data_IF_378677184122
#
_entry.id   IF_378677184122
#
_cell.length_a   1.000
_cell.length_b   1.000
_cell.length_c   1.000
_cell.angle_alpha   90.00
_cell.angle_beta   90.00
_cell.angle_gamma   90.00
#
_symmetry.space_group_name_H-M   'P 1'
#
loop_
_entity.id
_entity.type
_entity.pdbx_description
1 polymer ?
#
# COMPACT_ATOMS: atom_id res chain seq x y z
N UNK A 1 -8.99 38.01 -14.45
CA UNK A 1 -9.10 37.65 -15.38
C UNK A 1 -7.90 37.14 -16.05
N UNK A 2 -7.03 37.33 -16.12
CA UNK A 2 -5.40 37.18 -17.07
C UNK A 2 -4.32 36.37 -16.06
N UNK A 3 -5.02 36.12 -14.94
CA UNK A 3 -4.59 35.02 -13.96
C UNK A 3 -4.81 33.22 -14.00
N UNK A 4 -5.80 33.02 -14.65
CA UNK A 4 -6.33 31.74 -14.54
C UNK A 4 -6.05 30.76 -15.77
N UNK A 5 -5.50 31.58 -16.93
CA UNK A 5 -5.52 31.10 -18.51
C UNK A 5 -3.94 30.43 -18.29
N UNK A 6 -2.89 31.48 -17.31
CA UNK A 6 -1.78 31.01 -17.10
C UNK A 6 -1.29 29.86 -16.41
N UNK A 7 -2.36 29.31 -15.14
CA UNK A 7 -2.50 28.15 -14.69
C UNK A 7 -2.80 26.94 -15.39
N UNK A 8 -3.84 26.91 -16.09
CA UNK A 8 -4.61 26.18 -16.95
C UNK A 8 -3.75 26.07 -17.83
N UNK A 9 -3.17 26.37 -18.34
CA UNK A 9 -2.18 26.06 -19.58
C UNK A 9 -0.87 25.41 -18.94
N UNK A 10 -0.21 25.72 -17.76
CA UNK A 10 0.61 25.18 -16.69
C UNK A 10 0.46 23.79 -16.33
N UNK A 11 -1.32 23.59 -16.22
CA UNK A 11 -1.84 22.07 -15.59
C UNK A 11 -1.70 21.21 -17.17
N UNK A 12 -1.80 21.92 -18.41
CA UNK A 12 -2.26 21.23 -19.71
C UNK A 12 -0.79 20.95 -19.97
N UNK A 13 0.38 21.63 -20.27
CA UNK A 13 1.88 21.39 -20.31
C UNK A 13 2.11 20.30 -19.42
N UNK A 14 1.73 20.13 -18.08
CA UNK A 14 2.91 19.27 -17.17
C UNK A 14 1.70 18.20 -17.24
N UNK A 15 0.85 18.13 -17.74
CA UNK A 15 0.04 16.74 -17.76
C UNK A 15 0.43 15.76 -19.45
N UNK A 16 0.22 16.85 -20.68
CA UNK A 16 1.09 16.79 -21.30
C UNK A 16 2.65 16.10 -21.30
N UNK A 17 3.84 16.51 -20.67
CA UNK A 17 4.59 16.51 -20.42
C UNK A 17 4.77 14.78 -19.50
N UNK A 18 3.90 14.78 -18.81
CA UNK A 18 3.27 13.67 -18.32
C UNK A 18 3.27 12.30 -19.21
N UNK A 19 2.30 12.44 -19.80
CA UNK A 19 1.48 11.21 -20.67
C UNK A 19 2.66 10.95 -22.09
N UNK A 20 3.07 12.03 -22.25
CA UNK A 20 4.60 11.83 -22.88
C UNK A 20 5.41 10.84 -22.68
N UNK A 21 5.90 11.21 -21.00
CA UNK A 21 6.88 10.51 -20.44
C UNK A 21 6.64 9.12 -20.17
N UNK A 22 5.42 8.88 -19.90
CA UNK A 22 4.80 7.69 -19.47
C UNK A 22 4.96 6.95 -21.03
N UNK A 23 4.69 7.30 -22.19
CA UNK A 23 4.22 7.06 -23.30
C UNK A 23 5.97 6.72 -23.70
N UNK A 24 6.96 7.21 -23.11
CA UNK A 24 8.41 7.02 -23.64
C UNK A 24 9.05 5.76 -23.12
N UNK A 25 8.62 5.84 -21.40
CA UNK A 25 8.71 5.02 -20.29
C UNK A 25 8.41 3.24 -20.86
N UNK A 26 7.11 3.35 -21.58
CA UNK A 26 6.48 2.02 -21.92
C UNK A 26 6.71 1.49 -23.25
N UNK A 27 7.38 2.97 -23.78
CA UNK A 27 7.60 2.36 -24.39
C UNK A 27 9.86 1.26 -25.35
N UNK A 28 10.35 2.42 -24.38
CA UNK A 28 11.58 1.66 -23.48
C UNK A 28 11.72 0.50 -22.75
N UNK A 29 10.21 0.20 -22.05
CA UNK A 29 10.37 -0.78 -21.39
C UNK A 29 9.56 -1.86 -22.93
N UNK A 30 9.20 -1.75 -23.57
CA UNK A 30 8.92 -2.41 -25.11
C UNK A 30 10.12 -3.19 -26.24
N UNK A 31 11.31 -2.34 -26.06
CA UNK A 31 12.26 -2.29 -26.81
C UNK A 31 13.08 -3.35 -25.97
N UNK A 32 13.23 -3.33 -24.47
CA UNK A 32 14.12 -4.08 -23.56
C UNK A 32 13.89 -4.90 -23.14
N UNK A 33 12.54 -5.78 -23.92
CA UNK A 33 12.67 -7.18 -23.44
C UNK A 33 13.58 -8.07 -24.10
N UNK A 34 14.64 -8.56 -23.94
CA UNK A 34 15.71 -9.24 -24.04
C UNK A 34 16.37 -9.97 -23.09
N UNK A 35 16.34 -8.94 -21.45
CA UNK A 35 16.93 -9.41 -20.69
C UNK A 35 17.06 -9.18 -19.22
N UNK A 36 16.36 -10.25 -18.44
CA UNK A 36 15.84 -10.01 -17.30
C UNK A 36 16.34 -9.25 -16.28
N UNK A 37 18.00 -8.57 -16.08
CA UNK A 37 18.51 -8.27 -15.08
C UNK A 37 18.41 -6.95 -15.09
N UNK A 38 17.99 -5.81 -16.24
CA UNK A 38 18.38 -4.59 -16.17
C UNK A 38 17.16 -3.91 -16.02
N UNK A 39 15.34 -4.69 -16.20
CA UNK A 39 14.52 -4.51 -15.31
C UNK A 39 14.21 -3.74 -13.76
N UNK A 40 14.84 -5.08 -12.78
CA UNK A 40 15.20 -4.57 -11.67
C UNK A 40 15.49 -3.07 -10.95
N UNK A 41 16.97 -3.02 -11.83
CA UNK A 41 17.90 -1.67 -11.63
C UNK A 41 17.01 -0.93 -12.15
N UNK A 42 16.12 -0.84 -12.82
CA UNK A 42 15.51 0.49 -13.48
C UNK A 42 14.23 1.34 -12.54
N UNK A 43 13.77 -0.07 -11.95
CA UNK A 43 12.45 0.29 -11.03
C UNK A 43 12.78 0.95 -9.96
N UNK A 44 13.98 0.40 -9.16
CA UNK A 44 14.78 0.52 -8.18
C UNK A 44 14.97 1.97 -8.14
N UNK A 45 15.69 2.83 -9.79
CA UNK A 45 16.06 3.45 -9.88
C UNK A 45 14.60 4.74 -9.86
N UNK A 46 13.38 4.27 -10.60
CA UNK A 46 12.21 5.21 -10.77
C UNK A 46 11.71 5.47 -9.07
N UNK A 47 11.39 4.31 -8.15
CA UNK A 47 11.34 4.43 -6.88
C UNK A 47 12.15 5.34 -6.14
N UNK A 48 13.29 5.72 -6.07
CA UNK A 48 14.39 6.37 -5.58
C UNK A 48 14.05 7.90 -6.12
N UNK A 49 14.24 8.12 -7.38
CA UNK A 49 13.70 9.10 -7.80
C UNK A 49 12.38 9.97 -7.47
N UNK A 50 11.27 8.98 -7.42
CA UNK A 50 9.82 9.81 -6.95
C UNK A 50 10.21 9.65 -5.61
N UNK A 51 11.15 9.04 -4.48
CA UNK A 51 11.48 9.67 -3.67
C UNK A 51 11.81 10.69 -3.30
N UNK A 52 12.95 10.76 -3.65
CA UNK A 52 13.76 12.19 -3.72
C UNK A 52 13.38 13.22 -4.24
N UNK A 53 11.63 13.16 -4.52
CA UNK A 53 11.49 14.31 -5.51
C UNK A 53 10.29 14.83 -4.41
N UNK A 54 9.44 13.61 -3.58
CA UNK A 54 8.57 13.56 -2.59
C UNK A 54 9.58 14.32 -1.44
N UNK A 55 10.35 14.10 -1.29
CA UNK A 55 11.07 14.84 -0.12
C UNK A 55 11.44 16.13 -0.71
N UNK A 56 11.31 16.89 -1.92
CA UNK A 56 11.70 18.14 -2.14
C UNK A 56 10.32 19.05 -1.61
N UNK A 57 9.68 18.17 -2.24
CA UNK A 57 7.74 18.17 -1.68
C UNK A 57 7.76 18.96 -0.68
N UNK A 58 7.98 18.52 0.30
CA UNK A 58 8.06 18.68 1.52
C UNK A 58 8.26 19.66 2.49
N UNK A 59 9.37 20.36 1.43
CA UNK A 59 9.93 21.30 2.15
C UNK A 59 8.95 22.98 2.45
N UNK A 60 7.56 22.84 1.62
CA UNK A 60 7.18 24.02 1.69
C UNK A 60 6.10 24.27 2.47
N UNK A 61 5.78 25.36 2.97
CA UNK A 61 4.62 25.59 4.01
C UNK A 61 2.94 25.48 3.19
N UNK A 62 2.43 24.69 4.29
CA UNK A 62 0.54 24.39 4.18
C UNK A 62 -0.12 25.50 3.51
N UNK A 63 -1.22 25.53 2.69
CA UNK A 63 -2.67 25.95 2.90
C UNK A 63 -3.63 24.92 2.39
N UNK A 64 -4.54 25.01 2.94
CA UNK A 64 -5.99 24.02 2.81
C UNK A 64 -7.19 24.96 2.00
N UNK A 65 -7.74 24.43 1.45
CA UNK A 65 -9.42 24.58 1.13
C UNK A 65 -9.63 24.05 0.12
N UNK A 66 -11.09 23.81 -0.31
CA UNK A 66 -12.11 22.27 0.29
C UNK A 66 -12.05 21.59 -0.85
N UNK A 67 -12.65 19.88 -0.69
CA UNK A 67 -13.71 19.40 -2.15
C UNK A 67 -15.00 19.79 -1.63
N UNK A 68 -15.54 20.20 -3.34
CA UNK A 68 -16.71 20.20 -4.23
C UNK A 68 -17.11 19.08 -4.44
N UNK A 69 -18.24 18.17 -4.24
CA UNK A 69 -18.93 17.32 -5.07
C UNK A 69 -19.16 17.60 -6.75
N UNK A 70 -18.58 16.53 -7.26
CA UNK A 70 -19.33 16.10 -8.62
C UNK A 70 -19.95 15.04 -8.64
N UNK A 71 -21.61 15.32 -9.47
CA UNK A 71 -22.58 14.35 -9.67
C UNK A 71 -21.94 13.73 -10.81
N UNK A 72 -22.20 12.31 -10.98
CA UNK A 72 -21.94 11.26 -11.77
C UNK A 72 -23.09 11.48 -13.04
N UNK A 73 -23.11 11.85 -14.40
CA UNK A 73 -23.95 11.27 -15.25
C UNK A 73 -24.12 9.71 -15.82
N UNK A 74 -25.44 9.32 -15.77
CA UNK A 74 -25.96 8.18 -16.33
C UNK A 74 -25.49 7.59 -17.68
N UNK A 75 -25.42 6.35 -17.77
CA UNK A 75 -25.09 5.79 -18.40
C UNK A 75 -26.80 5.53 -19.91
N UNK A 76 -26.74 6.00 -20.74
CA UNK A 76 -27.73 4.96 -22.05
C UNK A 76 -27.10 4.51 -22.92
N UNK A 77 -27.44 3.33 -22.93
CA UNK A 77 -27.29 2.26 -24.06
C UNK A 77 -27.85 2.26 -25.28
N UNK A 78 -28.28 2.21 -26.10
CA UNK A 78 -28.63 1.60 -27.19
C UNK A 78 -28.42 2.70 -28.76
N UNK A 79 -27.79 2.15 -29.69
CA UNK A 79 -28.59 2.23 -30.96
C UNK A 79 -27.38 0.28 -31.99
N UNK A 80 -28.95 -0.01 -31.90
CA UNK A 80 -28.23 -1.41 -32.39
C UNK A 80 -28.05 -1.53 -34.42
N UNK A 81 -27.39 -2.18 -34.59
CA UNK A 81 -26.71 -2.46 -35.59
C UNK A 81 -28.08 -2.20 -37.43
N UNK A 82 -27.54 -1.90 -37.84
CA UNK A 82 -28.49 -2.01 -39.29
C UNK A 82 -27.15 -2.09 -40.53
N UNK A 83 -26.34 -2.44 -40.85
CA UNK A 83 -25.42 -2.54 -41.98
C UNK A 83 -25.70 -3.70 -42.93
N UNK A 84 -26.83 -3.88 -43.68
CA UNK A 84 -27.01 -4.51 -44.90
C UNK A 84 -27.89 -4.03 -45.69
N UNK A 85 -27.51 -2.50 -46.51
CA UNK A 85 -28.75 -1.83 -47.99
C UNK A 85 -27.25 -0.91 -48.37
N UNK A 86 -26.68 -0.34 -48.20
CA UNK A 86 -25.88 0.64 -48.58
C UNK A 86 -24.88 0.40 -49.79
N UNK A 87 -24.50 -0.98 -50.07
CA UNK A 87 -23.37 -1.74 -50.64
C UNK A 87 -24.04 -1.73 -51.77
N UNK A 88 -24.93 -1.65 -52.19
CA UNK A 88 -26.17 -2.39 -53.53
C UNK A 88 -26.20 -1.47 -54.44
N UNK A 89 -25.95 -0.15 -53.96
CA UNK A 89 -26.53 0.91 -54.87
C UNK A 89 -25.30 1.74 -55.56
N UNK A 90 -23.99 1.55 -55.00
CA UNK A 90 -22.73 2.46 -55.68
C UNK A 90 -22.30 1.42 -57.00
N UNK A 91 -22.91 0.46 -57.31
CA UNK A 91 -22.14 -0.59 -58.42
C UNK A 91 -22.80 -0.27 -59.35
N UNK A 92 -23.83 0.55 -59.50
CA UNK A 92 -24.83 1.11 -60.85
C UNK A 92 -24.50 1.93 -61.85
N UNK A 93 -23.85 3.28 -60.94
CA UNK A 93 -24.00 4.43 -61.14
C UNK A 93 -22.07 4.93 -61.99
N UNK A 94 -21.40 3.45 -62.82
CA UNK A 94 -20.25 3.79 -63.32
C UNK A 94 -20.35 3.83 -64.91
N UNK A 95 -21.86 3.77 -65.44
CA UNK A 95 -22.24 3.55 -67.03
C UNK A 95 -22.30 5.16 -67.82
N UNK A 96 -21.58 5.56 -68.06
CA UNK A 96 -21.85 6.59 -69.14
C UNK A 96 -22.06 8.15 -68.99
N UNK A 97 -20.84 8.43 -69.34
CA UNK A 97 -20.48 10.19 -69.80
C UNK A 97 -19.44 10.22 -70.29
N UNK A 98 -19.48 9.51 -71.68
CA UNK A 98 -18.03 10.57 -72.65
C UNK A 98 -19.16 11.02 -73.76
N UNK A 99 -19.26 12.59 -73.37
CA UNK A 99 -19.90 13.70 -74.87
C UNK A 99 -19.14 14.89 -73.63
N UNK A 100 -17.94 15.15 -74.47
CA UNK A 100 -18.11 17.06 -73.75
C UNK A 100 -16.81 17.09 -75.22
N UNK A 101 -16.55 16.60 -76.28
CA UNK A 101 -15.56 16.98 -77.35
C UNK A 101 -16.63 17.90 -78.65
N UNK A 102 -17.63 17.68 -78.54
CA UNK A 102 -18.22 18.28 -79.64
C UNK A 102 -18.70 19.59 -79.62
N UNK A 103 -19.03 20.09 -78.35
CA UNK A 103 -19.48 21.78 -78.13
C UNK A 103 -18.77 22.91 -78.44
N UNK A 104 -17.14 22.74 -78.64
CA UNK A 104 -16.65 23.80 -78.78
C UNK A 104 -16.08 24.14 -80.36
N UNK A 105 -16.57 24.09 -81.10
CA UNK A 105 -16.57 24.18 -82.41
C UNK A 105 -17.81 25.06 -82.97
N UNK A 106 -18.82 25.73 -82.42
CA UNK A 106 -19.77 26.03 -83.27
C UNK A 106 -19.91 27.34 -82.93
N UNK A 107 -18.54 28.09 -82.30
CA UNK A 107 -19.02 29.83 -81.74
C UNK A 107 -17.71 30.57 -82.80
N UNK A 108 -17.52 30.29 -83.92
CA UNK A 108 -16.46 31.07 -84.76
C UNK A 108 -16.78 32.20 -85.64
N UNK A 109 -18.03 31.96 -86.45
CA UNK A 109 -18.76 32.95 -87.22
C UNK A 109 -20.00 33.37 -86.99
N UNK A 110 -19.74 34.70 -85.96
CA UNK A 110 -20.21 36.08 -87.10
C UNK A 110 -19.97 37.06 -86.16
N UNK A 111 -19.26 38.22 -86.60
CA UNK A 111 -18.73 39.45 -86.36
C UNK A 111 -20.31 40.21 -86.65
N UNK A 112 -20.55 40.85 -85.77
CA UNK A 112 -21.41 42.67 -85.69
C UNK A 112 -22.06 42.58 -84.37
N UNK A 113 -21.74 43.78 -84.12
CA UNK A 113 -22.11 44.31 -82.90
C UNK A 113 -21.83 44.91 -81.72
N UNK A 114 -20.59 45.57 -81.47
CA UNK A 114 -20.31 45.86 -80.31
C UNK A 114 -20.55 46.92 -79.64
N UNK A 115 -21.60 46.60 -78.55
CA UNK A 115 -21.81 47.52 -77.02
C UNK A 115 -22.38 46.65 -75.80
N UNK A 116 -23.13 45.25 -76.40
CA UNK A 116 -24.12 44.33 -75.82
C UNK A 116 -22.75 43.26 -75.01
N UNK A 117 -21.62 42.91 -75.70
CA UNK A 117 -20.58 42.20 -75.27
C UNK A 117 -19.70 42.43 -74.30
N UNK A 118 -19.71 43.42 -73.82
CA UNK A 118 -18.85 43.84 -72.58
C UNK A 118 -19.47 43.42 -70.76
N UNK A 119 -20.93 43.74 -71.29
CA UNK A 119 -21.70 43.38 -69.59
C UNK A 119 -21.90 41.87 -69.62
N UNK A 120 -22.30 40.98 -70.64
CA UNK A 120 -22.28 39.69 -70.98
C UNK A 120 -21.07 39.07 -70.86
N UNK A 121 -20.06 39.62 -71.13
CA UNK A 121 -18.54 39.24 -70.71
C UNK A 121 -17.92 39.30 -69.04
N UNK A 122 -18.11 40.30 -68.45
CA UNK A 122 -18.02 40.27 -67.13
C UNK A 122 -18.78 39.46 -66.73
N UNK A 123 -20.34 39.35 -66.73
CA UNK A 123 -20.97 38.01 -65.88
C UNK A 123 -20.60 37.03 -65.69
N UNK A 124 -20.02 36.45 -67.27
CA UNK A 124 -19.36 35.70 -67.45
C UNK A 124 -17.83 35.15 -66.91
N UNK A 125 -16.98 36.27 -66.78
CA UNK A 125 -15.63 36.15 -66.28
C UNK A 125 -16.17 35.90 -64.80
N UNK A 126 -16.91 36.29 -64.31
CA UNK A 126 -17.49 36.17 -62.36
C UNK A 126 -18.15 34.47 -62.53
N UNK A 127 -18.90 34.42 -62.92
CA UNK A 127 -19.37 33.29 -63.07
C UNK A 127 -18.51 31.69 -63.51
N UNK A 128 -17.61 32.28 -64.25
CA UNK A 128 -16.47 31.47 -64.36
C UNK A 128 -15.56 31.38 -63.32
N UNK A 129 -15.18 32.46 -63.12
CA UNK A 129 -13.78 32.43 -61.33
C UNK A 129 -14.97 32.08 -60.31
N UNK A 130 -16.42 31.92 -59.78
CA UNK A 130 -17.10 31.16 -58.95
C UNK A 130 -17.12 29.97 -59.17
N UNK A 131 -17.09 28.72 -60.39
CA UNK A 131 -17.05 27.72 -60.87
C UNK A 131 -15.84 27.21 -60.54
N UNK A 132 -15.03 27.97 -61.16
CA UNK A 132 -13.38 27.23 -60.65
C UNK A 132 -13.29 27.28 -59.36
N UNK A 133 -13.77 28.67 -58.27
CA UNK A 133 -13.43 28.23 -57.24
C UNK A 133 -14.40 27.10 -56.63
N UNK A 134 -15.75 26.75 -56.87
CA UNK A 134 -15.95 26.32 -55.69
C UNK A 134 -15.79 24.85 -56.39
N UNK A 135 -15.42 24.49 -58.03
CA UNK A 135 -14.78 22.82 -58.27
C UNK A 135 -13.33 22.93 -57.76
N UNK A 136 -12.93 23.99 -57.10
CA UNK A 136 -11.77 24.27 -56.57
C UNK A 136 -11.69 23.32 -55.14
N UNK A 137 -13.01 23.71 -53.96
CA UNK A 137 -13.21 23.27 -53.02
C UNK A 137 -13.68 22.20 -52.87
N UNK A 138 -14.71 21.45 -54.16
CA UNK A 138 -14.97 20.25 -54.18
C UNK A 138 -13.49 19.31 -54.52
N UNK A 139 -12.68 19.41 -55.11
CA UNK A 139 -11.64 18.58 -55.16
C UNK A 139 -10.75 19.00 -53.52
N UNK A 140 -11.19 19.84 -52.78
CA UNK A 140 -10.36 19.87 -51.79
C UNK A 140 -11.13 18.79 -50.97
N UNK A 141 -12.34 18.65 -50.90
CA UNK A 141 -12.98 18.04 -50.12
C UNK A 141 -12.77 16.46 -50.18
N UNK A 142 -12.63 16.52 -51.92
CA UNK A 142 -12.78 14.89 -52.52
C UNK A 142 -11.16 14.60 -51.87
N UNK A 143 -10.08 15.32 -51.56
CA UNK A 143 -8.97 14.76 -51.11
C UNK A 143 -9.23 14.69 -49.76
N UNK A 144 -9.38 15.73 -48.83
CA UNK A 144 -9.91 15.39 -47.12
C UNK A 144 -10.97 14.16 -47.15
N UNK A 145 -11.98 13.82 -47.97
CA UNK A 145 -12.44 12.62 -47.66
C UNK A 145 -11.58 11.54 -47.68
N UNK A 146 -11.22 10.98 -48.92
CA UNK A 146 -10.15 9.96 -49.25
C UNK A 146 -8.81 10.47 -48.18
N UNK A 147 -8.00 11.33 -47.75
CA UNK A 147 -7.48 11.22 -46.58
C UNK A 147 -7.76 10.36 -45.40
N UNK A 148 -8.87 11.23 -45.16
CA UNK A 148 -9.98 10.48 -43.69
C UNK A 148 -10.27 9.34 -44.02
N UNK A 149 -10.81 8.32 -44.87
CA UNK A 149 -11.22 7.13 -45.40
C UNK A 149 -9.78 6.21 -45.00
N UNK A 150 -8.27 6.49 -46.01
CA UNK A 150 -7.34 6.28 -45.22
C UNK A 150 -7.08 6.05 -44.17
N UNK A 151 -7.20 6.90 -43.51
CA UNK A 151 -6.50 7.37 -41.69
C UNK A 151 -7.68 5.99 -41.00
N UNK A 152 -8.86 6.09 -41.27
CA UNK A 152 -9.46 5.22 -40.86
C UNK A 152 -8.94 3.70 -41.17
N UNK A 153 -8.95 3.52 -42.06
CA UNK A 153 -8.18 2.15 -42.83
C UNK A 153 -7.18 1.80 -41.80
N UNK A 154 -6.01 2.70 -41.73
CA UNK A 154 -5.28 2.94 -41.25
C UNK A 154 -5.16 1.98 -39.31
N UNK A 155 -5.98 2.68 -38.91
CA UNK A 155 -6.38 2.73 -37.36
C UNK A 155 -7.53 1.09 -37.16
N UNK A 156 -8.35 0.87 -38.19
CA UNK A 156 -8.74 -0.47 -38.11
C UNK A 156 -7.64 -1.44 -38.17
N UNK A 157 -6.92 -1.56 -39.13
CA UNK A 157 -5.71 -2.15 -39.28
C UNK A 157 -5.07 -2.13 -37.81
N UNK A 158 -4.43 -1.10 -37.60
CA UNK A 158 -3.64 -1.34 -36.25
C UNK A 158 -4.86 -1.68 -34.91
N UNK A 159 -6.34 -1.36 -35.11
CA UNK A 159 -6.89 -2.36 -34.31
C UNK A 159 -6.87 -3.77 -33.89
N UNK A 160 -6.70 -3.81 -35.44
CA UNK A 160 -6.90 -5.83 -35.84
C UNK A 160 -5.28 -6.49 -35.23
N UNK A 161 -4.48 -5.51 -35.70
CA UNK A 161 -3.12 -5.95 -35.16
C UNK A 161 -3.07 -6.10 -33.49
N UNK A 162 -3.44 -5.14 -32.75
CA UNK A 162 -3.64 -4.83 -31.24
C UNK A 162 -4.72 -6.08 -30.68
N UNK A 163 -5.69 -5.95 -31.55
CA UNK A 163 -6.50 -7.35 -30.96
C UNK A 163 -5.38 -8.65 -31.45
N UNK A 164 -4.51 -8.99 -32.19
CA UNK A 164 -4.10 -10.25 -32.52
C UNK A 164 -3.02 -10.45 -31.53
N UNK A 165 -2.46 -9.82 -30.94
CA UNK A 165 -1.38 -9.80 -30.22
C UNK A 165 -1.83 -9.59 -28.48
N UNK A 166 -3.17 -9.30 -28.31
CA UNK A 166 -4.41 -9.40 -27.19
C UNK A 166 -4.81 -10.82 -26.89
N UNK A 167 -4.89 -11.74 -28.42
CA UNK A 167 -5.07 -13.03 -28.58
C UNK A 167 -3.78 -13.87 -28.27
N UNK A 168 -2.68 -13.54 -28.70
CA UNK A 168 -1.60 -14.51 -28.76
C UNK A 168 -1.16 -14.07 -27.29
N UNK A 169 -1.37 -13.56 -26.49
CA UNK A 169 -0.81 -12.96 -25.02
C UNK A 169 -2.05 -13.93 -24.67
N UNK A 170 -2.82 -13.64 -24.52
CA UNK A 170 -4.09 -14.78 -23.52
C UNK A 170 -4.03 -16.17 -23.86
N UNK A 171 -3.57 -16.51 -24.99
CA UNK A 171 -3.14 -17.96 -25.45
C UNK A 171 -2.28 -18.52 -24.66
N UNK A 172 -0.92 -17.19 -24.73
CA UNK A 172 0.40 -17.91 -23.85
C UNK A 172 0.25 -17.75 -22.37
N UNK A 173 -1.10 -17.02 -21.88
CA UNK A 173 -0.52 -16.88 -20.26
C UNK A 173 -2.46 -17.39 -20.13
N UNK A 174 -2.79 -18.26 -20.40
CA UNK A 174 -4.33 -18.69 -20.12
C UNK A 174 -4.57 -17.84 -18.83
N UNK A 175 -5.82 -17.34 -18.83
CA UNK A 175 -6.56 -16.99 -17.66
C UNK A 175 -7.03 -17.26 -16.67
N UNK A 176 -6.70 -18.68 -16.22
CA UNK A 176 -7.19 -19.65 -15.71
C UNK A 176 -6.33 -19.44 -14.01
N UNK A 177 -6.99 -18.52 -13.48
CA UNK A 177 -6.11 -18.84 -12.04
C UNK A 177 -6.04 -19.68 -11.07
N UNK A 178 -5.90 -20.52 -11.11
CA UNK A 178 -5.47 -22.00 -10.92
C UNK A 178 -4.13 -22.06 -10.32
N UNK A 179 -3.27 -21.80 -11.55
CA UNK A 179 -1.76 -21.38 -11.29
C UNK A 179 -1.32 -20.10 -11.86
N UNK A 180 -1.04 -19.01 -11.86
CA UNK A 180 0.15 -18.63 -12.42
C UNK A 180 1.48 -19.26 -11.82
N UNK A 181 1.90 -19.40 -12.26
CA UNK A 181 3.11 -20.02 -12.66
C UNK A 181 4.71 -19.21 -11.69
N UNK A 182 4.12 -17.90 -11.80
CA UNK A 182 4.67 -16.78 -11.40
C UNK A 182 4.55 -16.75 -9.36
N UNK A 183 3.54 -17.65 -9.12
CA UNK A 183 3.52 -17.40 -7.64
C UNK A 183 3.95 -17.98 -6.85
N UNK A 184 4.44 -18.88 -6.94
CA UNK A 184 5.48 -20.12 -6.43
C UNK A 184 6.74 -18.94 -6.24
N UNK A 185 6.69 -17.66 -7.14
CA UNK A 185 8.37 -16.97 -6.64
C UNK A 185 7.75 -15.94 -5.77
N UNK A 186 6.71 -15.49 -5.29
CA UNK A 186 6.01 -14.38 -4.44
C UNK A 186 6.63 -15.03 -3.03
N UNK A 187 6.06 -14.23 -2.19
CA UNK A 187 5.69 -14.78 -1.07
C UNK A 187 5.15 -14.93 -0.75
N UNK A 188 4.29 -16.31 0.08
CA UNK A 188 3.10 -16.78 0.69
C UNK A 188 1.56 -15.56 0.87
N UNK A 189 2.20 -14.44 1.75
CA UNK A 189 2.04 -13.36 2.13
C UNK A 189 1.27 -12.88 0.51
N UNK A 190 2.13 -12.28 -0.24
CA UNK A 190 1.79 -11.45 -1.01
C UNK A 190 0.57 -12.40 -2.46
N UNK A 191 0.91 -13.84 -2.23
CA UNK A 191 0.17 -14.91 -3.19
C UNK A 191 -0.87 -14.84 -3.21
N UNK A 192 -1.49 -15.37 -1.52
CA UNK A 192 -2.54 -15.06 -1.17
C UNK A 192 -3.68 -13.76 -1.52
N UNK A 193 -2.96 -12.95 -1.14
CA UNK A 193 -3.01 -11.08 -1.23
C UNK A 193 -3.54 -10.85 -2.82
N UNK A 194 -3.16 -11.59 -3.58
CA UNK A 194 -3.54 -11.48 -5.19
C UNK A 194 -4.36 -12.01 -5.78
N UNK A 195 -4.16 -13.51 -5.55
CA UNK A 195 -5.32 -14.47 -5.29
C UNK A 195 -6.36 -14.09 -4.79
N UNK A 196 -6.73 -13.38 -3.79
CA UNK A 196 -8.14 -12.98 -3.56
C UNK A 196 -8.49 -11.30 -4.44
N UNK A 197 -7.10 -10.52 -4.74
CA UNK A 197 -7.72 -9.56 -5.50
C UNK A 197 -8.20 -9.97 -7.07
N UNK A 198 -7.83 -11.19 -7.76
CA UNK A 198 -8.32 -11.77 -8.99
C UNK A 198 -9.27 -12.39 -8.51
N UNK A 199 -9.51 -12.76 -7.69
CA UNK A 199 -11.00 -13.36 -7.53
C UNK A 199 -11.70 -12.41 -7.30
N UNK A 200 -11.84 -11.41 -6.53
CA UNK A 200 -12.50 -10.39 -6.24
C UNK A 200 -13.14 -9.61 -7.63
N UNK A 201 -11.95 -9.20 -8.67
CA UNK A 201 -12.36 -8.91 -10.21
C UNK A 201 -13.01 -9.53 -11.05
N UNK A 202 -12.66 -10.88 -10.84
CA UNK A 202 -13.76 -11.96 -11.37
C UNK A 202 -15.24 -11.94 -10.73
N UNK A 203 -15.35 -11.50 -9.89
CA UNK A 203 -16.83 -11.69 -8.96
C UNK A 203 -16.67 -13.01 -8.46
N UNK A 204 -15.57 -13.90 -8.25
CA UNK A 204 -15.95 -15.08 -7.38
C UNK A 204 -15.92 -14.85 -6.03
N UNK A 205 -16.73 -16.02 -5.26
CA UNK A 205 -16.94 -15.92 -4.08
C UNK A 205 -15.67 -16.10 -2.87
N UNK A 206 -15.24 -15.21 -2.50
CA UNK A 206 -14.55 -15.29 -1.80
C UNK A 206 -14.22 -15.80 -0.38
N UNK A 207 -13.35 -16.83 0.30
CA UNK A 207 -13.29 -16.98 1.47
C UNK A 207 -13.18 -16.07 2.52
N UNK A 208 -14.35 -16.44 3.44
CA UNK A 208 -14.66 -15.51 4.41
C UNK A 208 -13.29 -15.31 5.73
N UNK A 209 -13.31 -16.64 5.48
CA UNK A 209 -12.08 -17.09 6.68
C UNK A 209 -10.43 -16.10 6.08
N UNK A 210 -9.77 -15.70 6.66
CA UNK A 210 -8.97 -15.05 6.20
C UNK A 210 -7.62 -16.30 6.58
N UNK A 211 -6.48 -16.45 5.09
CA UNK A 211 -5.36 -17.96 5.81
C UNK A 211 -4.24 -17.21 7.05
N UNK A 212 -3.93 -17.99 7.33
CA UNK A 212 -2.44 -17.45 8.70
C UNK A 212 -1.43 -16.41 8.01
N UNK A 213 -1.04 -16.74 6.89
CA UNK A 213 -0.41 -15.93 6.41
C UNK A 213 -0.61 -14.32 6.15
N UNK A 214 -1.59 -14.32 5.69
CA UNK A 214 -2.48 -13.09 5.44
C UNK A 214 -2.97 -12.33 6.44
N UNK A 215 -3.02 -13.14 7.29
CA UNK A 215 -3.34 -12.63 8.94
C UNK A 215 -1.87 -12.18 9.85
N UNK A 216 -1.35 -12.87 9.59
CA UNK A 216 0.13 -12.73 9.75
C UNK A 216 0.43 -11.00 9.36
N UNK A 217 0.71 -10.94 8.29
CA UNK A 217 0.53 -9.65 7.45
C UNK A 217 -0.26 -8.65 7.85
N UNK A 218 -1.14 -8.87 7.63
CA UNK A 218 -2.38 -7.59 7.78
C UNK A 218 -2.24 -7.46 9.49
N UNK A 219 -1.44 -7.99 10.58
CA UNK A 219 -1.17 -7.87 12.00
C UNK A 219 0.26 -6.87 11.65
N UNK A 220 0.86 -7.70 11.28
CA UNK A 220 2.15 -6.92 11.43
C UNK A 220 1.77 -4.99 10.71
N UNK A 221 1.45 -5.33 9.10
CA UNK A 221 1.59 -4.29 8.60
C UNK A 221 0.54 -2.98 9.62
N UNK A 222 -0.18 -3.47 9.94
CA UNK A 222 -1.16 -2.76 11.00
C UNK A 222 -0.35 -2.08 12.71
N UNK A 223 0.41 -3.12 13.17
CA UNK A 223 1.21 -2.92 13.60
C UNK A 223 2.24 -1.47 13.40
N UNK A 224 3.03 -1.49 12.57
CA UNK A 224 4.36 -0.88 11.78
C UNK A 224 2.78 0.54 11.82
N UNK A 225 1.83 0.70 11.45
CA UNK A 225 1.08 1.66 11.08
C UNK A 225 -0.19 1.57 10.45
N UNK A 226 -1.13 1.91 11.29
CA UNK A 226 -2.64 1.61 10.64
C UNK A 226 -2.88 2.33 9.78
N UNK A 227 -2.53 3.87 9.61
CA UNK A 227 -2.14 4.52 8.30
C UNK A 227 -1.97 3.84 7.04
N UNK A 228 -0.38 3.44 7.08
CA UNK A 228 -0.16 2.48 6.11
C UNK A 228 -0.85 1.17 5.40
N UNK A 229 -2.06 -0.01 6.20
CA UNK A 229 -2.76 -0.47 6.50
C UNK A 229 -3.84 -0.23 5.91
N UNK A 230 -4.03 1.26 6.10
CA UNK A 230 -5.63 1.42 5.46
C UNK A 230 -5.27 1.92 4.28
N UNK A 231 -4.16 2.60 3.37
CA UNK A 231 -3.27 2.72 2.53
C UNK A 231 -3.53 1.34 1.42
N UNK A 232 -2.47 0.73 1.79
CA UNK A 232 -2.59 -0.80 1.54
C UNK A 232 -3.62 -1.12 1.13
N UNK A 233 -4.29 -1.63 1.72
CA UNK A 233 -5.88 -2.11 1.68
C UNK A 233 -7.26 -1.38 1.02
N UNK A 234 -6.94 0.00 0.72
CA UNK A 234 -7.82 0.48 -0.46
C UNK A 234 -7.34 0.41 -1.65
N UNK A 235 -5.44 0.48 -2.09
CA UNK A 235 -5.11 0.48 -3.17
C UNK A 235 -5.22 -1.45 -3.46
N UNK A 236 -5.32 -2.38 -2.44
CA UNK A 236 -5.33 -3.80 -2.87
C UNK A 236 -7.02 -3.93 -2.83
N UNK A 237 -8.15 -3.37 -3.22
CA UNK A 237 -9.34 -3.55 -3.32
C UNK A 237 -10.19 -3.88 -2.14
N UNK A 238 -9.37 -3.49 -1.21
CA UNK A 238 -10.21 -3.80 0.16
C UNK A 238 -10.04 -5.77 0.37
N UNK A 239 -9.03 -6.03 -0.15
CA UNK A 239 -8.48 -7.57 0.13
C UNK A 239 -8.38 -8.20 1.41
N UNK A 240 -7.99 -7.17 2.19
CA UNK A 240 -7.30 -7.12 3.25
C UNK A 240 -8.31 -6.83 4.46
N UNK A 241 -8.40 -7.59 5.60
CA UNK A 241 -9.13 -7.34 6.41
C UNK A 241 -9.82 -6.05 7.20
N UNK A 242 -11.21 -6.16 7.35
CA UNK A 242 -11.31 -4.25 8.21
C UNK A 242 -10.25 -4.04 9.24
N UNK A 243 -10.48 -2.82 9.82
CA UNK A 243 -9.65 -2.67 11.18
C UNK A 243 -10.65 -3.24 12.20
N UNK A 244 -11.67 -3.47 12.63
CA UNK A 244 -12.35 -3.82 13.62
C UNK A 244 -12.26 -5.36 13.41
N UNK A 245 -12.06 -6.12 12.43
CA UNK A 245 -11.81 -7.36 12.42
C UNK A 245 -10.05 -7.70 12.90
N UNK A 246 -8.99 -7.19 12.69
CA UNK A 246 -7.75 -7.10 13.47
C UNK A 246 -7.94 -6.13 14.51
N UNK A 247 -8.74 -5.46 15.23
CA UNK A 247 -8.59 -5.77 16.36
C UNK A 247 -9.84 -6.73 17.06
N UNK A 248 -10.42 -7.28 16.45
CA UNK A 248 -11.13 -8.66 16.99
C UNK A 248 -10.08 -9.55 17.40
N UNK A 249 -9.27 -9.83 16.71
CA UNK A 249 -8.00 -10.64 16.77
C UNK A 249 -7.01 -10.00 17.71
N UNK A 250 -6.94 -8.87 17.96
CA UNK A 250 -6.01 -8.41 19.48
C UNK A 250 -7.04 -9.05 20.71
N UNK A 251 -8.03 -9.14 20.30
CA UNK A 251 -8.83 -9.27 21.80
C UNK A 251 -9.28 -10.72 22.32
N UNK A 252 -8.15 -11.78 21.23
CA UNK A 252 -8.60 -12.97 21.32
C UNK A 252 -6.73 -13.40 22.74
N UNK A 253 -6.00 -12.44 22.64
CA UNK A 253 -5.07 -12.72 24.05
C UNK A 253 -5.47 -12.26 24.92
N UNK A 254 -4.98 -12.23 26.41
CA UNK A 254 -5.36 -11.60 27.49
C UNK A 254 -3.77 -11.04 27.65
N UNK A 255 -4.29 -9.93 27.92
CA UNK A 255 -3.63 -8.77 28.07
C UNK A 255 -3.59 -8.08 29.53
N UNK A 256 -4.25 -8.35 30.36
CA UNK A 256 -4.68 -8.14 31.66
C UNK A 256 -3.21 -7.95 32.84
N UNK A 257 -3.08 -7.31 33.84
CA UNK A 257 -1.83 -6.97 34.45
C UNK A 257 -1.92 -8.74 35.43
N UNK A 258 -0.03 -8.49 35.79
CA UNK A 258 0.03 -9.97 35.98
C UNK A 258 0.82 -10.48 34.90
N UNK A 259 1.62 -11.71 35.12
CA UNK A 259 2.72 -12.44 34.59
C UNK A 259 1.35 -12.73 33.25
N UNK A 260 2.14 -12.55 31.82
CA UNK A 260 1.27 -13.25 30.45
C UNK A 260 1.71 -14.81 30.45
N UNK A 261 0.31 -15.85 30.38
CA UNK A 261 0.88 -17.15 30.24
C UNK A 261 0.96 -17.24 28.73
N UNK A 262 0.37 -16.31 27.46
CA UNK A 262 0.82 -16.56 26.38
C UNK A 262 2.36 -15.94 25.94
N UNK A 263 2.95 -14.84 26.77
CA UNK A 263 4.39 -14.95 26.26
C UNK A 263 4.85 -16.11 27.27
N UNK A 264 4.54 -16.87 28.43
CA UNK A 264 5.43 -18.02 28.92
C UNK A 264 5.04 -19.25 28.01
N UNK A 265 4.49 -19.20 27.60
CA UNK A 265 3.57 -20.16 26.83
C UNK A 265 4.78 -20.18 25.25
N UNK A 266 5.16 -19.08 24.55
CA UNK A 266 5.59 -18.46 23.72
C UNK A 266 6.87 -18.70 23.50
N UNK A 267 7.32 -18.40 24.86
CA UNK A 267 8.84 -19.08 25.79
C UNK A 267 9.20 -20.16 25.58
N UNK A 268 8.11 -20.99 26.47
CA UNK A 268 8.39 -22.34 26.29
C UNK A 268 8.45 -23.21 24.91
N UNK A 269 7.51 -22.70 23.87
CA UNK A 269 7.77 -23.42 22.58
C UNK A 269 8.82 -22.58 22.12
N UNK A 270 9.76 -21.46 22.14
CA UNK A 270 10.41 -21.42 21.52
C UNK A 270 11.45 -22.21 21.78
N UNK A 271 12.16 -22.35 23.25
CA UNK A 271 13.02 -23.29 24.06
C UNK A 271 12.90 -24.78 23.64
N UNK A 272 11.28 -25.44 23.57
CA UNK A 272 11.44 -26.61 22.83
C UNK A 272 11.68 -26.94 21.46
N UNK A 273 12.00 -25.95 20.79
CA UNK A 273 12.20 -25.81 19.60
C UNK A 273 13.93 -25.10 18.77
N UNK A 274 14.77 -24.94 20.30
CA UNK A 274 16.02 -24.66 20.07
C UNK A 274 16.75 -26.00 20.18
N UNK A 275 17.80 -26.51 19.38
CA UNK A 275 18.82 -27.63 20.21
C UNK A 275 19.74 -27.18 21.34
N UNK A 276 19.48 -26.01 21.89
CA UNK A 276 20.43 -25.59 22.96
C UNK A 276 19.66 -25.18 24.36
N UNK A 277 20.09 -25.22 25.11
CA UNK A 277 19.72 -23.89 26.39
C UNK A 277 19.36 -23.06 26.12
N UNK A 278 18.36 -21.83 26.24
CA UNK A 278 18.04 -20.96 25.91
C UNK A 278 18.79 -19.86 27.58
N UNK A 279 19.90 -19.20 27.11
CA UNK A 279 20.25 -17.99 28.23
C UNK A 279 19.68 -17.20 28.33
N UNK A 280 18.80 -16.48 29.13
CA UNK A 280 18.54 -14.75 29.89
C UNK A 280 18.64 -13.86 30.42
N UNK A 281 18.78 -12.92 30.83
CA UNK A 281 18.76 -11.61 31.68
C UNK A 281 17.13 -11.32 31.63
N UNK A 282 16.76 -11.12 32.94
CA UNK A 282 15.94 -10.54 33.47
C UNK A 282 15.64 -8.77 33.52
N UNK A 283 15.23 -8.12 32.85
CA UNK A 283 15.08 -6.63 33.26
C UNK A 283 13.27 -6.53 33.97
N UNK A 284 14.04 -5.55 35.00
CA UNK A 284 12.49 -5.09 35.64
C UNK A 284 12.67 -3.96 35.33
N UNK A 285 11.87 -2.87 35.58
CA UNK A 285 12.17 -1.09 35.67
C UNK A 285 10.12 -0.71 36.18
N UNK A 286 9.83 0.25 36.54
CA UNK A 286 8.91 0.86 36.78
C UNK A 286 8.66 2.16 36.49
N UNK A 287 7.62 2.46 35.38
CA UNK A 287 7.44 3.47 34.83
C UNK A 287 6.37 3.80 35.21
N UNK A 288 6.44 5.91 35.32
CA UNK A 288 5.04 6.59 35.66
C UNK A 288 4.08 6.42 34.83
N UNK A 289 2.87 6.31 34.98
CA UNK A 289 1.43 6.49 34.29
C UNK A 289 0.38 7.40 34.74
N UNK A 290 -0.30 7.87 33.89
CA UNK A 290 -1.00 8.67 33.79
C UNK A 290 -2.15 7.88 34.84
N UNK A 291 -2.51 8.91 36.09
CA UNK A 291 -3.63 8.51 36.91
C UNK A 291 -4.79 8.96 36.06
N UNK A 292 -5.31 7.86 35.79
CA UNK A 292 -7.15 7.85 34.91
C UNK A 292 -7.59 6.59 35.23
N UNK A 293 -8.80 7.06 35.16
CA UNK A 293 -9.86 5.54 35.46
C UNK A 293 -10.56 5.69 34.13
N UNK A 294 -10.99 4.35 33.48
CA UNK A 294 -11.30 4.19 32.30
C UNK A 294 -12.20 3.35 32.06
N UNK A 295 -13.61 3.32 31.66
CA UNK A 295 -14.71 2.43 31.47
C UNK A 295 -14.42 2.02 30.20
N UNK A 296 -13.90 0.53 29.87
CA UNK A 296 -13.91 -0.20 28.12
C UNK A 296 -15.33 -0.58 27.84
N UNK A 297 -16.62 -0.13 28.65
CA UNK A 297 -17.55 -0.77 28.34
C UNK A 297 -18.34 -2.16 29.28
N UNK A 298 -17.24 -2.85 29.72
CA UNK A 298 -17.32 -4.21 30.64
C UNK A 298 -16.83 -3.73 32.17
N UNK A 299 -15.45 -3.31 32.31
CA UNK A 299 -15.09 -3.52 33.32
C UNK A 299 -14.31 -1.45 33.49
N UNK A 300 -14.16 -1.17 34.56
CA UNK A 300 -13.24 0.02 35.05
C UNK A 300 -11.55 -0.34 35.04
N UNK A 301 -11.09 0.45 34.38
CA UNK A 301 -9.27 -0.23 34.24
C UNK A 301 -8.77 1.66 34.79
N UNK A 302 -7.58 1.28 35.62
CA UNK A 302 -6.80 2.37 36.03
C UNK A 302 -6.53 2.72 37.67
N UNK A 303 -7.24 1.23 37.99
CA UNK A 303 -6.82 1.15 39.64
C UNK A 303 -5.62 -0.01 40.10
N UNK A 304 -4.72 0.22 40.80
CA UNK A 304 -4.28 -1.02 41.48
C UNK A 304 -4.40 -2.21 40.89
N UNK A 305 -3.81 -3.00 40.51
CA UNK A 305 -4.00 -4.29 39.43
C UNK A 305 -2.51 -5.22 39.52
N UNK A 306 -2.56 -5.83 40.92
CA UNK A 306 -1.26 -6.83 40.94
C UNK A 306 -1.57 -8.41 40.62
N UNK A 307 -2.45 -8.76 39.71
CA UNK A 307 -2.94 -10.18 39.08
C UNK A 307 -3.75 -10.56 40.50
N UNK A 308 -4.03 -11.81 39.85
CA UNK A 308 -5.61 -12.33 40.45
C UNK A 308 -5.05 -13.08 42.05
N UNK A 309 -4.15 -12.67 42.59
CA UNK A 309 -3.75 -13.26 43.90
C UNK A 309 -3.37 -12.37 45.18
N UNK A 310 -3.46 -11.41 44.82
CA UNK A 310 -3.61 -10.10 45.76
C UNK A 310 -4.53 -9.10 46.27
N UNK A 311 -5.11 -9.62 47.57
CA UNK A 311 -6.05 -8.50 47.93
C UNK A 311 -5.57 -6.86 48.05
N UNK A 312 -5.55 -6.40 46.98
CA UNK A 312 -5.39 -4.92 47.03
C UNK A 312 -6.57 -4.23 47.01
N UNK A 313 -6.34 -3.13 47.60
CA UNK A 313 -7.48 -2.03 48.00
C UNK A 313 -7.73 -2.02 46.10
N UNK A 314 -8.70 -2.02 46.08
CA UNK A 314 -9.47 -1.74 44.56
C UNK A 314 -10.13 -0.36 44.19
N UNK A 315 -9.77 0.66 45.52
CA UNK A 315 -10.55 1.94 45.49
C UNK A 315 -9.11 2.64 44.90
N UNK A 316 -7.75 1.97 44.50
CA UNK A 316 -7.02 2.90 44.90
C UNK A 316 -6.32 2.81 43.28
N UNK A 317 -6.02 4.55 42.62
CA UNK A 317 -5.62 4.50 41.31
C UNK A 317 -4.14 4.61 40.98
N UNK A 318 -3.90 3.58 40.10
CA UNK A 318 -2.35 3.41 39.89
C UNK A 318 -1.61 4.09 39.49
N UNK A 319 -0.31 4.59 39.83
CA UNK A 319 0.56 5.70 39.71
C UNK A 319 1.59 4.75 38.55
N UNK A 320 1.73 3.71 38.80
CA UNK A 320 3.19 3.01 38.19
C UNK A 320 2.76 1.74 37.34
N UNK A 321 4.09 1.61 36.83
CA UNK A 321 3.21 0.63 35.66
C UNK A 321 4.79 -0.37 36.18
N UNK A 322 4.84 -1.29 36.70
CA UNK A 322 6.17 -2.67 37.13
C UNK A 322 6.27 -3.49 35.95
N UNK A 323 7.15 -3.08 35.08
CA UNK A 323 7.30 -4.36 34.15
C UNK A 323 8.46 -5.19 33.96
N UNK A 324 8.56 -6.46 33.56
CA UNK A 324 9.22 -7.46 33.60
C UNK A 324 9.12 -8.07 32.55
N UNK A 325 10.47 -7.77 32.03
CA UNK A 325 10.85 -7.99 30.46
C UNK A 325 11.96 -9.19 30.33
N UNK A 326 12.10 -10.58 29.64
CA UNK A 326 12.90 -11.00 29.32
C UNK A 326 13.64 -10.75 28.52
N UNK A 327 14.82 -10.97 28.43
CA UNK A 327 16.13 -10.58 27.09
C UNK A 327 17.20 -11.50 26.89
N UNK A 328 17.32 -12.82 25.95
CA UNK A 328 17.99 -13.48 25.28
C UNK A 328 19.25 -13.04 25.09
N UNK A 329 19.90 -13.46 25.74
CA UNK A 329 21.73 -13.42 25.82
C UNK A 329 22.29 -14.14 24.43
N UNK A 330 21.97 -15.46 24.50
CA UNK A 330 22.28 -16.50 23.42
C UNK A 330 21.82 -16.65 21.99
N UNK A 331 20.89 -15.52 21.75
CA UNK A 331 19.37 -15.28 20.64
C UNK A 331 19.52 -13.91 20.91
N UNK A 332 18.86 -13.55 19.36
CA UNK A 332 18.32 -11.63 19.60
C UNK A 332 16.62 -11.16 19.76
N UNK A 333 16.40 -12.12 21.04
CA UNK A 333 14.88 -11.45 21.11
C UNK A 333 14.63 -10.94 22.60
N UNK A 334 13.67 -10.41 23.23
CA UNK A 334 13.41 -9.41 24.21
C UNK A 334 11.49 -9.76 24.20
N UNK A 335 11.12 -10.12 25.01
CA UNK A 335 9.75 -10.19 25.74
C UNK A 335 9.18 -9.44 27.31
N UNK A 336 7.96 -9.01 26.92
CA UNK A 336 7.56 -8.62 28.31
C UNK A 336 7.10 -9.89 28.78
N UNK A 337 7.00 -10.25 29.73
CA UNK A 337 6.69 -11.57 30.69
C UNK A 337 5.42 -11.47 31.74
N UNK A 338 5.50 -9.94 32.03
CA UNK A 338 4.38 -9.66 33.09
C UNK A 338 4.69 -7.96 33.20
N UNK A 339 3.31 -7.18 33.52
CA UNK A 339 3.49 -5.97 34.13
C UNK A 339 2.42 -5.87 34.92
N UNK A 340 2.66 -5.68 35.97
CA UNK A 340 1.80 -4.51 37.60
C UNK A 340 1.89 -3.43 37.34
N UNK A 341 -0.11 -3.43 37.92
CA UNK A 341 -0.45 -1.74 38.35
C UNK A 341 0.14 -1.19 39.67
N UNK A 342 0.60 -0.44 40.00
CA UNK A 342 0.82 -0.19 41.23
C UNK A 342 1.17 1.11 41.20
N UNK A 343 0.91 1.65 42.80
CA UNK A 343 0.78 2.82 43.51
C UNK A 343 2.18 3.18 44.41
N UNK A 344 3.45 2.82 44.05
CA UNK A 344 4.36 2.34 45.08
C UNK A 344 4.61 0.98 45.75
N UNK A 345 5.08 0.07 45.41
CA UNK A 345 5.46 -1.03 45.78
C UNK A 345 6.75 -1.20 47.15
N UNK A 346 6.02 -1.80 48.06
CA UNK A 346 6.86 -2.37 49.12
C UNK A 346 8.49 -3.41 48.76
N UNK A 347 9.30 -3.18 49.01
CA UNK A 347 10.90 -4.11 48.70
C UNK A 347 10.11 -5.57 48.63
N UNK A 348 9.54 -5.70 50.23
CA UNK A 348 8.89 -7.32 50.11
C UNK A 348 8.43 -7.82 48.77
N UNK A 349 7.28 -6.98 48.15
CA UNK A 349 6.34 -7.29 47.69
C UNK A 349 6.71 -7.36 46.46
N UNK A 350 7.97 -6.77 46.08
CA UNK A 350 8.87 -6.20 44.81
C UNK A 350 9.71 -7.98 44.73
N UNK A 351 10.10 -8.63 45.85
CA UNK A 351 10.86 -9.84 45.72
C UNK A 351 10.06 -10.90 45.65
N UNK A 352 9.11 -10.87 46.14
CA UNK A 352 7.68 -11.97 45.99
C UNK A 352 7.78 -12.15 44.11
N UNK A 353 7.29 -10.70 43.41
CA UNK A 353 7.39 -10.80 41.89
C UNK A 353 8.47 -11.33 41.52
N UNK A 354 9.96 -11.25 41.71
CA UNK A 354 10.56 -11.61 40.92
C UNK A 354 11.15 -13.00 41.40
N UNK A 355 10.87 -13.32 42.67
CA UNK A 355 10.64 -15.20 42.88
C UNK A 355 9.90 -15.67 41.80
N UNK A 356 8.73 -15.30 42.13
CA UNK A 356 7.55 -16.00 41.27
C UNK A 356 7.88 -15.76 39.63
N UNK A 357 8.25 -14.73 38.78
CA UNK A 357 8.86 -14.83 37.69
C UNK A 357 9.90 -15.67 37.84
N UNK A 358 11.05 -15.93 38.60
CA UNK A 358 11.99 -16.84 38.36
C UNK A 358 11.14 -18.13 38.33
N UNK A 359 10.83 -18.58 39.15
CA UNK A 359 9.97 -19.89 39.03
C UNK A 359 9.46 -19.97 38.18
N UNK A 360 8.24 -19.05 37.09
CA UNK A 360 7.93 -19.34 36.05
C UNK A 360 8.63 -19.44 35.06
N UNK A 361 9.47 -18.50 35.31
CA UNK A 361 10.42 -18.70 33.63
C UNK A 361 11.31 -20.08 33.58
N UNK A 362 11.75 -20.55 34.78
CA UNK A 362 12.10 -22.13 35.01
C UNK A 362 11.50 -22.72 34.43
N UNK A 363 10.45 -22.95 34.42
CA UNK A 363 9.00 -24.20 34.34
C UNK A 363 9.19 -23.96 32.33
N UNK A 364 9.60 -22.92 31.95
CA UNK A 364 9.66 -22.92 30.09
C UNK A 364 11.12 -23.35 29.87
N UNK A 365 11.93 -23.71 30.75
CA UNK A 365 13.14 -24.26 30.38
C UNK A 365 14.42 -22.95 29.63
N UNK A 366 14.38 -22.05 30.07
CA UNK A 366 15.12 -20.97 29.76
C UNK A 366 16.02 -21.03 31.05
N UNK A 367 16.90 -20.41 30.84
CA UNK A 367 18.09 -20.66 32.04
C UNK A 367 18.06 -18.94 32.66
N UNK A 368 17.68 -18.48 33.43
CA UNK A 368 17.82 -16.93 34.05
C UNK A 368 19.15 -16.93 35.12
N UNK A 369 20.19 -16.45 34.57
CA UNK A 369 21.22 -16.23 34.62
C UNK A 369 21.74 -14.36 35.23
N UNK A 370 20.72 -13.62 34.66
CA UNK A 370 21.31 -12.33 35.55
C UNK A 370 19.41 -11.58 35.81
N UNK A 371 20.06 -10.68 36.75
CA UNK A 371 18.77 -9.89 36.54
C UNK A 371 19.15 -8.12 36.24
N UNK A 372 18.71 -6.78 35.88
CA UNK A 372 18.67 -6.07 35.63
C UNK A 372 18.16 -4.59 36.45
N UNK A 373 18.13 -4.02 36.60
CA UNK A 373 17.24 -2.99 37.03
C UNK A 373 17.69 -1.34 37.50
N UNK A 374 17.52 -0.20 37.38
CA UNK A 374 17.51 0.98 37.13
C UNK A 374 18.88 1.41 38.95
N UNK A 375 19.30 2.05 38.67
CA UNK A 375 20.08 2.82 40.05
C UNK A 375 19.25 3.12 41.00
N UNK A 376 18.20 2.84 41.70
CA UNK A 376 17.33 3.45 42.55
C UNK A 376 17.38 2.63 43.79
N UNK A 377 17.78 3.74 45.23
CA UNK A 377 18.14 3.31 46.54
C UNK A 377 17.02 2.08 46.91
N UNK A 378 16.04 2.07 46.48
CA UNK A 378 14.96 0.88 46.47
C UNK A 378 15.14 0.35 46.41
N UNK A 379 15.65 -0.78 44.98
CA UNK A 379 15.96 -1.71 44.47
C UNK A 379 17.10 -1.88 44.55
N UNK A 380 18.66 -1.47 44.99
CA UNK A 380 19.65 -1.63 45.66
C UNK A 380 18.86 -2.51 47.29
N UNK A 381 18.06 -2.20 47.94
CA UNK A 381 17.83 -2.66 49.15
C UNK A 381 16.50 -3.63 48.63
N UNK A 382 15.98 -3.96 47.69
CA UNK A 382 15.92 -5.12 46.91
C UNK A 382 16.78 -6.30 46.82
N UNK A 383 17.35 -5.76 46.15
CA UNK A 383 18.75 -7.19 46.02
C UNK A 383 18.98 -7.40 47.29
N UNK A 384 19.37 -6.87 48.53
CA UNK A 384 19.44 -6.76 49.21
C UNK A 384 18.68 -8.01 50.01
N UNK A 385 17.47 -7.84 50.05
CA UNK A 385 16.64 -8.32 50.34
C UNK A 385 16.35 -9.95 49.78
N UNK A 386 16.79 -9.90 48.66
CA UNK A 386 16.87 -11.13 47.98
C UNK A 386 17.93 -12.35 48.19
N UNK A 387 19.04 -11.34 49.21
CA UNK A 387 20.27 -11.70 49.13
C UNK A 387 21.60 -11.88 49.12
N UNK A 388 21.43 -10.23 48.43
CA UNK A 388 22.89 -9.75 47.65
C UNK A 388 23.25 -8.80 48.90
N UNK A 389 24.82 -8.78 48.69
CA UNK A 389 25.91 -7.87 49.39
C UNK A 389 26.27 -7.10 48.50
N UNK A 390 25.62 -5.73 48.20
CA UNK A 390 26.33 -4.93 46.88
C UNK A 390 26.94 -3.39 47.60
N UNK A 391 26.03 -3.33 48.67
CA UNK A 391 26.64 -1.99 49.48
C UNK A 391 28.06 -1.89 50.38
N UNK A 392 28.49 -3.44 50.59
CA UNK A 392 29.94 -3.43 51.31
C UNK A 392 31.33 -3.82 50.92
N UNK A 393 32.24 -2.66 50.99
CA UNK A 393 33.76 -2.94 50.11
C UNK A 393 34.19 -4.10 50.26
N UNK A 394 34.32 -4.70 51.54
CA UNK A 394 34.67 -5.91 52.27
C UNK A 394 34.43 -7.19 51.61
N UNK A 395 33.00 -7.56 51.39
CA UNK A 395 32.93 -9.03 50.89
C UNK A 395 31.30 -8.53 49.42
N UNK A 396 31.54 -8.24 48.45
CA UNK A 396 31.08 -8.01 47.21
C UNK A 396 29.96 -9.37 47.08
N UNK A 397 29.20 -9.56 47.07
CA UNK A 397 28.17 -11.07 46.66
C UNK A 397 26.84 -10.36 45.83
N UNK A 398 27.34 -10.37 44.74
CA UNK A 398 26.48 -9.90 43.45
C UNK A 398 25.23 -10.87 42.73
N UNK A 399 25.10 -11.59 44.04
CA UNK A 399 24.15 -12.72 42.58
C UNK A 399 23.53 -12.97 44.36
N UNK A 400 22.29 -13.97 44.24
CA UNK A 400 21.19 -14.82 45.00
C UNK A 400 21.37 -15.92 44.50
N UNK A 401 21.06 -16.91 45.15
CA UNK A 401 20.70 -18.22 44.58
C UNK A 401 18.84 -18.23 44.06
N UNK A 402 18.64 -18.85 42.82
CA UNK A 402 17.53 -18.90 42.21
C UNK A 402 16.36 -19.55 42.93
N UNK A 403 15.28 -19.19 43.08
CA UNK A 403 14.60 -20.16 44.21
C UNK A 403 13.97 -21.63 43.80
N UNK A 404 13.96 -21.77 42.85
CA UNK A 404 14.13 -23.42 42.28
C UNK A 404 15.50 -24.07 42.56
N UNK A 405 16.19 -23.90 41.17
CA UNK A 405 17.53 -24.94 40.98
C UNK A 405 18.49 -24.25 41.55
N UNK A 406 18.75 -23.27 43.44
CA UNK A 406 19.73 -22.77 43.37
C UNK A 406 20.81 -22.17 42.80
N UNK A 407 21.18 -22.17 41.35
CA UNK A 407 21.80 -21.83 40.59
C UNK A 407 22.29 -20.33 40.88
N UNK A 408 23.28 -19.80 40.91
CA UNK A 408 23.76 -18.14 40.81
C UNK A 408 22.93 -17.49 40.02
N UNK A 409 21.72 -16.37 40.54
CA UNK A 409 21.35 -15.58 39.64
C UNK A 409 22.21 -13.55 40.00
N UNK A 410 23.47 -13.29 39.13
CA UNK A 410 23.84 -12.48 39.11
C UNK A 410 22.49 -11.21 39.36
N UNK A 411 23.45 -9.80 39.76
CA UNK A 411 22.96 -8.73 39.75
C UNK A 411 23.35 -7.73 39.36
N UNK A 412 22.95 -6.98 37.92
CA UNK A 412 23.65 -5.93 37.12
C UNK A 412 22.93 -4.49 37.98
N UNK A 413 23.45 -3.39 38.15
CA UNK A 413 22.63 -2.07 38.07
C UNK A 413 22.95 -1.56 36.62
N UNK A 414 21.75 -0.61 36.18
CA UNK A 414 22.27 -0.05 34.69
C UNK A 414 22.95 0.53 34.71
N UNK A 415 24.31 0.90 33.81
CA UNK A 415 25.66 1.43 34.11
C UNK A 415 25.01 3.38 34.33
N UNK A 416 24.24 3.54 33.31
CA UNK A 416 23.84 4.90 32.92
C UNK A 416 23.25 5.77 34.32
N UNK A 417 22.55 4.91 35.14
CA UNK A 417 22.04 5.75 35.96
C UNK A 417 23.20 5.14 37.22
N UNK A 418 24.22 5.16 37.22
CA UNK A 418 25.34 4.61 38.54
C UNK A 418 26.39 5.75 38.50
N UNK A 419 26.47 6.61 37.17
CA UNK A 419 27.66 7.90 36.63
C UNK A 419 27.19 8.78 37.46
#
# INVERSE_FOLDING_TARGET
MLFDEKIGNLLITVWSALHIFVQQTLLTLLISASSKCQLYHLFLRTILCIFKRYKKIRKSPKNRIPLAVIQKPSIVENVEETETSAETIIETMEVGFDTNETVCHAIENNTQSSRSFNTICSSCTLLKSTITKLSGQLLKAQRKIKMLQQAKRRSSKKVATMNNVIKALKTQFPSDTANIPCLDMLSKESAQLLHRQASKRKNLRIAQKYPPELRKFALTLHYYSPASYRYVRDQFDTCLPHPKTISRWYRSIDAKPGFSSEALQAIKMKAANTPYKIVASLVFDEMSIRRKIEYDGLLYHGFLDMGANVDVDESTVAKEALVFMLVSINSNWKVPVGYFLTAGLGVDQKSSLIRTCLTLLQETGVNVISITFDGLSTNFSLMTNLGCQINTDLQLKPYFSHPVTKERVYVFPDPPHIC
#
